data_IF_239852381837
#
_entry.id   IF_239852381837
#
_cell.length_a   1.000
_cell.length_b   1.000
_cell.length_c   1.000
_cell.angle_alpha   90.00
_cell.angle_beta   90.00
_cell.angle_gamma   90.00
#
_symmetry.space_group_name_H-M   'P 1'
#
loop_
_entity.id
_entity.type
_entity.pdbx_description
1 polymer ?
#
# COMPACT_ATOMS: atom_id res chain seq x y z
N UNK A 1 2.05 -3.95 0.15
CA UNK A 1 2.62 -3.19 1.49
C UNK A 1 4.22 -2.94 0.50
N UNK A 2 4.78 -1.62 0.55
CA UNK A 2 5.74 -1.43 0.11
C UNK A 2 6.63 -2.00 1.05
N UNK A 3 7.49 -2.91 1.37
CA UNK A 3 7.64 -3.35 2.92
C UNK A 3 9.35 -3.08 2.29
N UNK A 4 10.14 -2.66 1.42
CA UNK A 4 11.47 -2.63 1.53
C UNK A 4 12.03 -1.05 2.22
N UNK A 5 10.61 -0.18 1.13
CA UNK A 5 11.45 1.36 1.77
C UNK A 5 11.60 1.66 3.10
N UNK A 6 12.44 2.83 3.14
CA UNK A 6 12.83 3.16 4.73
C UNK A 6 11.65 4.41 5.09
N UNK A 7 11.77 4.75 6.13
CA UNK A 7 11.06 5.96 6.71
C UNK A 7 11.00 6.95 6.12
N UNK A 8 10.66 7.74 5.19
CA UNK A 8 10.65 9.00 4.26
C UNK A 8 10.27 10.45 5.00
N UNK A 9 9.53 9.90 5.94
CA UNK A 9 8.50 11.16 6.30
C UNK A 9 7.43 11.66 5.19
N UNK A 10 7.80 12.97 5.41
CA UNK A 10 6.81 13.39 4.00
C UNK A 10 6.93 13.17 2.77
N UNK A 11 8.47 13.41 2.85
CA UNK A 11 9.32 12.85 1.31
C UNK A 11 8.69 12.06 0.19
N UNK A 12 8.45 12.44 -0.70
CA UNK A 12 7.83 11.89 -1.97
C UNK A 12 9.13 10.32 -2.51
N UNK A 13 8.33 9.12 -2.34
CA UNK A 13 9.39 8.20 -2.71
C UNK A 13 9.24 7.30 -4.01
N UNK A 14 10.23 7.32 -4.86
CA UNK A 14 10.11 6.98 -6.11
C UNK A 14 10.44 5.40 -6.08
N UNK A 15 11.26 4.89 -7.11
CA UNK A 15 12.01 3.55 -7.42
C UNK A 15 13.51 3.75 -6.88
N UNK A 16 13.96 4.81 -7.59
CA UNK A 16 15.27 4.96 -7.14
C UNK A 16 15.89 5.19 -5.43
N UNK A 17 15.17 5.04 -5.15
CA UNK A 17 15.39 5.31 -3.55
C UNK A 17 15.47 3.86 -3.41
N UNK A 18 17.08 3.60 -2.35
CA UNK A 18 17.11 2.24 -2.12
C UNK A 18 16.72 2.03 -1.01
N UNK A 19 16.46 0.34 -1.04
CA UNK A 19 15.56 -0.37 -0.16
C UNK A 19 16.68 -0.45 1.00
N UNK A 20 15.41 -0.54 1.93
CA UNK A 20 16.09 -0.80 3.45
C UNK A 20 14.95 -2.03 3.98
N UNK A 21 15.28 -3.32 3.55
CA UNK A 21 13.97 -4.12 4.19
C UNK A 21 14.48 -4.49 5.48
N UNK A 22 13.50 -4.80 6.41
CA UNK A 22 13.80 -5.57 7.43
C UNK A 22 14.06 -7.18 7.16
N UNK A 23 14.74 -7.92 8.49
CA UNK A 23 15.25 -8.95 8.44
C UNK A 23 14.33 -10.44 7.50
N UNK A 24 13.07 -10.37 7.50
CA UNK A 24 12.52 -11.25 7.51
C UNK A 24 12.31 -10.86 5.76
N UNK A 25 12.34 -10.03 5.42
CA UNK A 25 12.38 -9.58 3.74
C UNK A 25 12.82 -9.22 2.76
N UNK A 26 14.20 -9.75 3.44
CA UNK A 26 15.57 -9.69 2.32
C UNK A 26 15.24 -10.46 0.92
N UNK A 27 14.74 -11.72 1.18
CA UNK A 27 14.19 -12.34 0.08
C UNK A 27 13.42 -11.54 -0.98
N UNK A 28 13.17 -10.23 -0.67
CA UNK A 28 12.51 -8.56 -2.11
C UNK A 28 13.76 -8.67 -2.38
N UNK A 29 14.69 -8.19 -2.09
CA UNK A 29 15.83 -8.05 -2.92
C UNK A 29 16.29 -8.82 -3.40
N UNK A 30 16.33 -9.44 -3.10
CA UNK A 30 16.87 -11.00 -4.23
C UNK A 30 15.85 -11.41 -5.26
N UNK A 31 15.05 -11.92 -4.92
CA UNK A 31 13.83 -11.52 -6.10
C UNK A 31 14.20 -10.58 -7.54
N UNK A 32 14.62 -9.01 -6.60
CA UNK A 32 14.86 -8.08 -7.60
C UNK A 32 16.00 -7.73 -7.78
N UNK A 33 16.94 -8.50 -7.71
CA UNK A 33 18.33 -8.86 -7.91
C UNK A 33 18.27 -10.02 -9.05
N UNK A 34 17.51 -11.04 -9.04
CA UNK A 34 16.83 -12.01 -9.98
C UNK A 34 16.75 -11.39 -10.83
N UNK A 35 14.99 -10.47 -11.23
CA UNK A 35 14.96 -10.03 -12.11
C UNK A 35 15.92 -9.29 -13.53
N UNK A 36 17.12 -8.54 -12.48
CA UNK A 36 18.14 -7.49 -12.87
C UNK A 36 19.12 -8.66 -14.04
N UNK A 37 19.58 -9.76 -12.96
CA UNK A 37 20.26 -10.60 -13.38
C UNK A 37 19.54 -11.24 -14.42
N UNK A 38 18.51 -11.14 -14.81
CA UNK A 38 17.44 -11.60 -16.04
C UNK A 38 17.78 -10.88 -17.55
N UNK A 39 17.76 -9.37 -17.07
CA UNK A 39 18.26 -8.50 -17.59
C UNK A 39 19.30 -8.13 -18.29
N UNK A 40 19.96 -8.30 -17.14
CA UNK A 40 21.34 -8.15 -17.92
C UNK A 40 22.35 -9.87 -18.90
N UNK A 41 21.44 -11.04 -19.10
CA UNK A 41 21.23 -11.81 -20.15
C UNK A 41 20.45 -11.34 -21.37
N UNK A 42 19.94 -10.28 -21.57
CA UNK A 42 19.34 -9.71 -22.67
C UNK A 42 17.59 -10.36 -22.34
N UNK A 43 17.17 -10.73 -21.54
CA UNK A 43 15.85 -11.09 -21.12
C UNK A 43 15.02 -9.29 -20.79
N UNK A 44 13.33 -9.44 -20.83
CA UNK A 44 12.97 -8.00 -20.03
C UNK A 44 12.43 -8.64 -18.11
N UNK A 45 13.17 -8.31 -17.17
CA UNK A 45 13.05 -8.34 -15.96
C UNK A 45 12.25 -6.97 -15.66
N UNK A 46 11.17 -7.42 -15.10
CA UNK A 46 10.04 -6.37 -14.54
C UNK A 46 10.06 -6.84 -12.84
N UNK A 47 9.93 -5.86 -12.26
CA UNK A 47 10.01 -6.01 -10.81
C UNK A 47 8.42 -4.84 -10.61
N UNK A 48 7.63 -5.08 -10.09
CA UNK A 48 6.09 -4.40 -9.24
C UNK A 48 6.12 -4.35 -8.20
N UNK A 49 6.70 -3.00 -7.60
CA UNK A 49 6.52 -2.89 -5.86
C UNK A 49 5.00 -2.34 -5.50
N UNK A 50 4.43 -3.08 -5.17
CA UNK A 50 2.40 -2.96 -4.88
C UNK A 50 2.90 -2.04 -3.40
N UNK A 51 1.72 -1.44 -3.44
CA UNK A 51 1.22 -0.23 -2.05
C UNK A 51 0.53 -1.65 -0.96
N UNK A 52 0.22 -1.74 -0.16
CA UNK A 52 -0.67 -2.14 0.50
C UNK A 52 -2.07 -2.35 -0.11
N UNK A 53 -2.63 -3.96 0.11
CA UNK A 53 -3.80 -4.25 -0.89
C UNK A 53 -4.62 -4.22 -0.18
N UNK A 54 -6.11 -3.39 -0.78
CA UNK A 54 -7.22 -3.34 -0.60
C UNK A 54 -8.27 -3.92 -1.24
N UNK A 55 -9.70 -4.39 -0.70
CA UNK A 55 -10.38 -4.71 -1.65
C UNK A 55 -11.35 -5.75 -0.71
N UNK A 56 -12.39 -6.29 -1.29
CA UNK A 56 -13.31 -6.78 -0.05
C UNK A 56 -12.89 -8.32 -0.11
N UNK A 57 -12.20 -8.86 -1.14
CA UNK A 57 -11.68 -10.24 -0.18
C UNK A 57 -10.15 -10.04 0.21
N UNK A 58 -9.91 -8.95 1.18
CA UNK A 58 -8.96 -9.31 1.52
C UNK A 58 -9.48 -9.37 3.18
N UNK A 59 -8.75 -10.19 3.71
CA UNK A 59 -8.97 -10.62 5.12
C UNK A 59 -8.14 -9.61 5.91
N UNK A 60 -6.57 -9.06 5.58
CA UNK A 60 -6.38 -7.82 6.46
C UNK A 60 -7.63 -6.73 6.73
N UNK A 61 -8.32 -6.09 5.54
CA UNK A 61 -9.01 -4.95 5.45
C UNK A 61 -10.44 -5.92 6.32
N UNK A 62 -10.80 -6.87 6.29
CA UNK A 62 -11.89 -7.56 6.90
C UNK A 62 -11.48 -7.38 8.82
N UNK A 63 -10.22 -7.55 8.67
CA UNK A 63 -10.40 -7.99 10.28
C UNK A 63 -10.05 -6.34 10.98
N UNK A 64 -9.73 -5.22 10.09
CA UNK A 64 -9.40 -4.14 10.00
C UNK A 64 -11.39 -2.97 10.50
N UNK A 65 -12.02 -3.80 9.64
CA UNK A 65 -13.56 -3.51 9.45
C UNK A 65 -14.18 -3.76 10.59
N UNK A 66 -13.87 -4.46 11.65
CA UNK A 66 -14.53 -5.21 12.44
C UNK A 66 -13.76 -4.89 13.78
N UNK A 67 -12.43 -4.76 13.78
CA UNK A 67 -11.90 -3.48 14.88
C UNK A 67 -12.31 -2.56 14.98
N UNK A 68 -12.31 -1.40 13.88
CA UNK A 68 -12.95 -0.39 13.45
C UNK A 68 -14.37 -0.36 13.99
N UNK A 69 -15.23 -0.79 13.52
CA UNK A 69 -16.82 -1.44 14.51
C UNK A 69 -16.60 -1.27 15.81
N UNK A 70 -15.37 -1.83 16.41
CA UNK A 70 -15.55 -2.28 18.09
C UNK A 70 -14.66 -0.46 18.38
N UNK A 71 -14.78 0.43 17.73
CA UNK A 71 -14.40 1.75 17.81
C UNK A 71 -12.15 1.86 18.08
N UNK A 72 -11.69 0.92 17.40
CA UNK A 72 -10.15 0.53 17.68
C UNK A 72 -9.60 0.29 16.21
N UNK A 73 -8.77 0.77 15.67
CA UNK A 73 -8.25 0.61 14.98
C UNK A 73 -6.19 0.02 15.37
N UNK A 74 -5.88 -1.17 15.41
CA UNK A 74 -4.49 -1.61 15.74
C UNK A 74 -3.39 -1.43 14.67
N UNK A 75 -3.35 -0.27 13.98
CA UNK A 75 -2.72 0.15 12.87
C UNK A 75 -1.33 1.01 13.82
N UNK A 76 -0.12 0.69 14.09
CA UNK A 76 0.74 1.20 14.46
C UNK A 76 1.41 2.44 13.76
N UNK A 77 1.58 3.35 14.70
CA UNK A 77 2.47 4.33 13.80
C UNK A 77 1.45 5.67 13.88
N UNK A 78 2.70 6.75 13.40
CA UNK A 78 2.18 8.31 13.81
C UNK A 78 1.03 8.45 13.05
N UNK A 79 0.35 9.18 13.36
CA UNK A 79 -1.25 9.08 12.26
C UNK A 79 -1.23 10.04 11.10
N UNK A 80 -0.06 11.13 11.02
CA UNK A 80 0.34 11.73 10.09
C UNK A 80 1.08 11.30 9.46
N UNK A 81 1.69 10.13 9.38
CA UNK A 81 2.54 9.40 8.49
C UNK A 81 1.61 8.80 7.18
N UNK A 82 1.96 8.57 6.27
CA UNK A 82 2.06 8.56 4.50
C UNK A 82 1.69 6.84 4.59
N UNK A 83 0.30 6.29 4.12
CA UNK A 83 0.26 5.00 3.41
C UNK A 83 -0.22 4.29 2.25
N UNK A 84 0.64 4.08 1.79
CA UNK A 84 0.43 4.17 0.21
C UNK A 84 0.00 2.37 -0.02
N UNK A 85 -1.40 2.50 -0.94
CA UNK A 85 -2.18 1.58 -0.76
C UNK A 85 -2.62 1.18 -2.89
N UNK A 86 -3.33 -0.11 -2.61
CA UNK A 86 -3.58 -0.27 -3.98
C UNK A 86 -4.36 -1.02 -4.16
N UNK A 87 -6.08 -1.07 -4.66
CA UNK A 87 -6.59 -1.84 -5.14
C UNK A 87 -6.29 -3.18 -5.77
N UNK A 88 -6.76 -4.35 -5.53
CA UNK A 88 -6.85 -5.86 -5.98
C UNK A 88 -7.04 -5.56 -7.65
N UNK A 89 -8.16 -4.69 -8.44
CA UNK A 89 -8.28 -4.50 -9.28
C UNK A 89 -7.00 -3.50 -10.14
N UNK A 90 -6.78 -2.59 -9.77
CA UNK A 90 -5.88 -1.69 -10.10
C UNK A 90 -4.10 -2.59 -9.59
N UNK A 91 -3.99 -3.43 -8.98
CA UNK A 91 -2.85 -4.56 -9.23
C UNK A 91 -2.89 -5.24 -10.33
N UNK A 92 -4.40 -5.92 -10.45
CA UNK A 92 -4.47 -6.77 -11.32
C UNK A 92 -4.26 -5.78 -13.03
N UNK A 93 -4.64 -4.92 -13.01
CA UNK A 93 -4.44 -3.66 -13.91
C UNK A 93 -3.09 -3.97 -14.20
N UNK A 94 -2.12 -3.25 -13.46
CA UNK A 94 -0.96 -3.08 -13.37
C UNK A 94 0.10 -4.20 -13.64
N UNK A 95 -0.27 -6.03 -13.61
CA UNK A 95 0.39 -6.64 -14.14
C UNK A 95 0.37 -6.96 -15.63
N UNK A 96 -1.24 -6.81 -15.82
CA UNK A 96 -1.65 -6.76 -17.46
C UNK A 96 -0.92 -5.61 -18.27
N UNK A 97 -0.29 -4.21 -17.56
CA UNK A 97 0.46 -3.50 -17.90
C UNK A 97 1.91 -3.60 -18.31
N UNK A 98 1.98 -4.49 -17.21
CA UNK A 98 3.66 -4.43 -16.93
C UNK A 98 4.43 -5.44 -18.27
N UNK A 99 3.29 -6.35 -18.76
CA UNK A 99 3.71 -6.89 -19.62
C UNK A 99 4.01 -6.55 -21.01
N UNK A 100 3.60 -5.03 -21.18
CA UNK A 100 4.01 -4.40 -22.39
C UNK A 100 4.91 -3.37 -21.90
N UNK A 101 5.67 -3.58 -20.84
CA UNK A 101 6.48 -2.25 -19.82
C UNK A 101 7.81 -2.71 -20.51
N UNK A 102 8.83 -2.25 -20.73
CA UNK A 102 10.17 -2.29 -20.32
C UNK A 102 10.68 -3.16 -19.36
N UNK A 103 12.30 -3.24 -19.62
CA UNK A 103 12.97 -4.10 -18.26
C UNK A 103 12.98 -2.97 -17.24
N UNK A 104 12.48 -2.92 -15.91
CA UNK A 104 12.59 -2.35 -14.80
C UNK A 104 11.75 -2.42 -13.65
N UNK A 105 12.06 -1.58 -12.89
CA UNK A 105 11.21 -1.41 -11.64
C UNK A 105 10.38 -0.33 -11.53
N UNK A 106 9.22 -0.89 -10.91
CA UNK A 106 8.02 -0.01 -11.25
C UNK A 106 6.91 0.20 -9.68
N UNK A 107 6.15 1.35 -9.24
CA UNK A 107 5.90 1.13 -7.71
C UNK A 107 4.56 0.90 -8.70
N UNK A 108 3.25 0.02 -8.05
CA UNK A 108 2.04 0.11 -8.32
C UNK A 108 1.35 0.25 -7.00
N UNK A 109 0.60 1.25 -6.74
CA UNK A 109 0.14 2.36 -5.83
C UNK A 109 -0.96 2.99 -6.39
N UNK A 110 -1.75 3.45 -5.67
CA UNK A 110 -3.00 4.46 -5.62
C UNK A 110 -2.15 6.00 -6.39
N UNK A 111 -2.67 7.06 -6.89
CA UNK A 111 -2.04 8.12 -7.27
C UNK A 111 -2.36 9.16 -6.38
N UNK A 112 -2.40 8.90 -5.19
CA UNK A 112 -2.74 10.03 -4.16
C UNK A 112 -2.37 9.14 -3.04
N UNK A 113 -1.31 8.83 -1.90
CA UNK A 113 -1.34 8.34 -1.00
C UNK A 113 -1.64 8.65 0.34
N UNK A 114 -2.94 8.35 1.05
CA UNK A 114 -3.40 9.06 2.54
C UNK A 114 -2.40 8.82 3.07
N UNK A 115 -2.71 10.26 4.26
CA UNK A 115 -2.10 9.91 5.83
C UNK A 115 -2.76 9.06 6.53
N UNK A 116 -2.20 7.91 7.66
CA UNK A 116 -2.67 7.13 8.17
C UNK A 116 -4.29 7.65 8.85
N UNK A 117 -4.48 8.68 9.36
CA UNK A 117 -5.34 8.68 10.29
C UNK A 117 -6.34 9.15 9.04
N UNK A 118 -6.16 10.15 8.20
CA UNK A 118 -7.46 10.35 6.79
C UNK A 118 -7.57 9.16 6.12
N UNK A 119 -6.80 8.07 6.28
CA UNK A 119 -7.25 6.45 5.76
C UNK A 119 -8.44 5.80 6.51
N UNK A 120 -7.88 5.91 7.50
CA UNK A 120 -9.12 5.36 9.25
C UNK A 120 -10.34 6.23 8.78
N UNK A 121 -10.28 7.30 9.35
CA UNK A 121 -11.53 8.00 9.24
C UNK A 121 -12.35 8.18 7.89
N UNK A 122 -11.55 7.91 7.06
CA UNK A 122 -12.53 7.65 5.55
C UNK A 122 -13.25 6.20 5.68
N UNK A 123 -12.77 5.14 6.16
CA UNK A 123 -13.52 4.15 6.41
C UNK A 123 -13.59 3.91 7.45
N UNK A 124 -13.53 4.71 8.20
CA UNK A 124 -14.66 4.58 9.43
C UNK A 124 -16.34 5.58 9.22
N UNK A 125 -16.07 6.48 8.14
CA UNK A 125 -17.30 6.73 7.54
C UNK A 125 -17.79 6.17 6.54
N UNK A 126 -17.19 5.72 5.77
CA UNK A 126 -17.79 4.17 4.72
C UNK A 126 -18.72 3.73 5.62
N UNK A 127 -18.41 2.93 6.78
CA UNK A 127 -18.97 2.45 7.55
C UNK A 127 -20.03 2.86 8.44
N UNK A 128 -19.80 3.71 8.32
CA UNK A 128 -21.20 4.70 9.41
C UNK A 128 -21.11 4.38 10.91
N UNK A 129 -19.26 4.39 10.82
CA UNK A 129 -19.21 4.69 12.76
C UNK A 129 -17.97 5.52 12.97
N UNK A 130 -17.98 6.42 13.98
CA UNK A 130 -17.51 6.99 14.54
C UNK A 130 -15.60 6.65 14.24
N UNK A 131 -14.94 7.88 14.06
CA UNK A 131 -13.39 7.45 14.04
C UNK A 131 -12.79 6.92 14.68
N UNK A 132 -12.22 5.86 14.76
CA UNK A 132 -11.35 4.68 15.87
C UNK A 132 -10.13 5.36 16.26
N UNK A 133 -9.94 4.88 18.06
CA UNK A 133 -8.92 5.00 18.30
C UNK A 133 -7.92 4.26 17.92
N UNK A 134 -6.44 5.10 17.63
CA UNK A 134 -5.74 4.37 17.45
C UNK A 134 -4.46 4.06 18.68
N UNK A 135 -3.72 3.36 18.52
CA UNK A 135 -2.58 2.77 19.53
C UNK A 135 -1.75 4.28 19.53
N UNK A 136 -0.87 4.74 20.36
CA UNK A 136 0.16 5.72 20.51
C UNK A 136 1.33 5.02 19.45
N UNK A 137 1.79 6.48 18.88
CA UNK A 137 2.64 5.88 17.61
C UNK A 137 4.31 5.03 18.66
N UNK A 138 4.68 5.19 19.83
CA UNK A 138 5.41 4.82 20.48
C UNK A 138 5.38 3.14 20.80
N UNK A 139 4.02 2.66 20.94
CA UNK A 139 3.45 1.39 21.18
C UNK A 139 4.26 0.63 19.67
N UNK A 140 4.49 1.14 18.60
CA UNK A 140 5.17 0.32 17.35
C UNK A 140 6.39 -0.01 17.82
N UNK A 141 7.29 0.35 18.47
CA UNK A 141 8.76 0.04 19.14
C UNK A 141 8.76 -1.55 19.95
N UNK A 142 7.14 -1.61 20.37
CA UNK A 142 7.13 -2.77 21.32
C UNK A 142 7.48 -4.40 20.27
N UNK A 143 6.52 -3.61 19.15
CA UNK A 143 5.91 -4.91 18.67
C UNK A 143 7.84 -5.05 17.47
N UNK A 144 8.86 -4.98 18.29
CA UNK A 144 10.06 -4.83 17.34
C UNK A 144 10.29 -4.43 15.90
N UNK A 145 10.77 -5.57 15.02
CA UNK A 145 11.36 -4.82 13.18
C UNK A 145 9.89 -4.73 13.03
N UNK A 146 8.55 -5.54 13.16
CA UNK A 146 7.70 -5.75 11.98
C UNK A 146 6.44 -4.44 12.37
N UNK A 147 7.03 -3.96 14.05
CA UNK A 147 6.07 -2.98 14.27
C UNK A 147 6.63 -1.38 13.91
N UNK A 148 7.80 -1.43 13.99
CA UNK A 148 9.09 -0.26 13.06
C UNK A 148 8.57 -0.15 11.75
N UNK A 149 8.42 -1.59 11.05
CA UNK A 149 8.60 -1.28 9.75
C UNK A 149 6.68 -1.13 9.26
N UNK A 150 5.77 -1.31 9.77
CA UNK A 150 4.28 -1.15 9.78
C UNK A 150 4.48 0.57 9.78
N UNK A 151 4.85 1.02 10.63
CA UNK A 151 4.78 2.55 11.45
C UNK A 151 5.64 3.31 10.44
N UNK A 152 6.51 2.44 9.45
CA UNK A 152 7.08 3.87 8.52
C UNK A 152 6.32 4.46 7.75
N UNK A 153 6.74 5.99 7.63
CA UNK A 153 6.02 6.77 6.36
C UNK A 153 6.79 6.52 5.20
N UNK A 154 5.25 6.37 4.25
CA UNK A 154 5.95 5.78 2.80
C UNK A 154 5.09 6.72 1.60
N UNK A 155 5.66 7.63 1.73
CA UNK A 155 4.71 8.54 0.25
C UNK A 155 5.54 8.41 -1.12
N UNK A 156 4.71 6.82 -1.57
CA UNK A 156 5.09 6.53 -2.98
C UNK A 156 4.54 7.06 -4.04
N UNK A 157 5.60 7.26 -5.15
CA UNK A 157 4.73 7.88 -6.32
C UNK A 157 4.85 6.99 -7.34
N UNK A 158 4.14 7.02 -8.31
CA UNK A 158 3.74 5.61 -9.35
C UNK A 158 4.04 6.58 -10.77
N UNK A 159 4.85 7.45 -10.79
CA UNK A 159 5.06 8.05 -12.29
C UNK A 159 5.45 7.33 -13.15
N UNK A 160 6.14 6.51 -12.73
CA UNK A 160 7.14 5.06 -13.87
C UNK A 160 5.92 4.62 -14.59
N UNK A 161 4.77 3.99 -13.46
CA UNK A 161 3.72 3.31 -13.99
C UNK A 161 2.86 4.11 -14.80
N UNK A 162 2.69 5.02 -14.45
CA UNK A 162 1.73 6.07 -15.52
C UNK A 162 2.49 6.39 -16.64
N UNK A 163 3.43 6.30 -17.07
CA UNK A 163 3.92 5.54 -18.76
C UNK A 163 3.56 4.85 -19.08
N UNK A 164 2.93 4.13 -18.57
CA UNK A 164 1.78 2.74 -19.68
C UNK A 164 0.43 3.19 -18.80
N UNK A 165 -0.46 3.24 -19.99
CA UNK A 165 -1.81 4.01 -19.80
C UNK A 165 -2.37 2.80 -19.21
N UNK A 166 -2.66 2.23 -17.90
CA UNK A 166 -3.90 1.25 -17.62
C UNK A 166 -5.31 2.34 -18.01
N UNK A 167 -6.58 1.88 -17.96
CA UNK A 167 -7.69 2.65 -17.99
C UNK A 167 -8.12 3.16 -17.33
N UNK A 168 -6.85 4.54 -16.64
CA UNK A 168 -7.47 4.99 -15.20
C UNK A 168 -8.29 6.58 -15.26
N UNK A 169 -9.35 5.89 -15.83
CA UNK A 169 -10.76 7.30 -14.88
C UNK A 169 -10.18 7.46 -13.54
N UNK A 170 -9.15 8.01 -12.90
CA UNK A 170 -8.55 8.10 -11.92
C UNK A 170 -9.43 9.43 -11.32
N UNK A 171 -10.10 9.65 -10.50
CA UNK A 171 -10.02 10.82 -9.42
C UNK A 171 -10.12 10.24 -8.03
N UNK A 172 -9.36 11.33 -6.99
CA UNK A 172 -9.33 10.75 -5.83
C UNK A 172 -10.45 10.61 -4.94
N UNK A 173 -11.65 11.27 -5.12
CA UNK A 173 -13.14 10.85 -4.66
C UNK A 173 -13.40 9.25 -4.88
N UNK A 174 -12.56 8.95 -5.94
CA UNK A 174 -13.32 7.50 -6.49
C UNK A 174 -12.88 6.57 -5.64
N UNK A 175 -11.49 6.61 -5.14
CA UNK A 175 -10.70 5.44 -4.41
C UNK A 175 -11.82 5.61 -2.78
N UNK A 176 -12.17 6.72 -2.37
CA UNK A 176 -12.97 6.94 -1.02
C UNK A 176 -14.22 6.11 -1.28
N UNK A 177 -14.71 6.52 -2.19
CA UNK A 177 -16.00 5.71 -2.97
C UNK A 177 -15.76 4.14 -3.39
N UNK A 178 -14.83 3.90 -3.97
CA UNK A 178 -14.81 2.74 -4.15
C UNK A 178 -14.06 2.15 -2.81
N UNK A 179 -13.58 2.42 -1.89
CA UNK A 179 -13.35 1.67 -0.66
C UNK A 179 -14.63 1.74 0.14
N UNK A 180 -15.32 2.44 0.10
CA UNK A 180 -16.62 2.64 0.17
C UNK A 180 -17.54 1.51 0.18
N UNK A 181 -17.71 1.56 -1.10
CA UNK A 181 -18.68 0.36 -2.11
C UNK A 181 -17.88 -1.15 -1.64
N UNK A 182 -17.14 -0.93 -1.64
CA UNK A 182 -16.03 -2.34 -1.43
C UNK A 182 -16.42 -3.01 0.13
N UNK A 183 -16.38 -1.87 1.27
CA UNK A 183 -16.75 -2.66 2.22
C UNK A 183 -18.13 -2.71 2.25
N UNK A 184 -18.94 -2.21 1.60
CA UNK A 184 -20.71 -1.70 2.06
C UNK A 184 -20.98 -3.59 1.80
N UNK A 185 -20.36 -4.31 0.65
CA UNK A 185 -20.28 -5.99 0.70
C UNK A 185 -20.57 -6.67 1.59
N UNK A 186 -19.40 -6.37 2.73
CA UNK A 186 -19.02 -6.69 3.83
C UNK A 186 -19.85 -6.18 4.74
N UNK A 187 -20.59 -5.15 4.89
CA UNK A 187 -21.24 -4.52 5.87
C UNK A 187 -22.78 -5.64 6.32
N UNK A 188 -22.91 -6.70 4.68
CA UNK A 188 -24.35 -7.16 5.05
C UNK A 188 -24.35 -8.74 5.59
N UNK A 189 -22.73 -8.97 5.76
CA UNK A 189 -22.48 -10.58 6.08
C UNK A 189 -22.16 -10.28 7.52
N UNK A 190 -23.89 -10.31 8.46
CA UNK A 190 -23.86 -9.98 9.71
C UNK A 190 -24.89 -10.89 10.20
#
# INVERSE_FOLDING_TARGET
MLPAYPDCGDRWIDETVALEPARYNRTLVDAERSAQRFTERGGTGIVLRFGAFYGPDANQITNLIQSIRGGWAPIPGRPEAFFSSISHDDAATAVVAALQAGAGTYNAIDDEPLRRREYLDSLAQALGVPPPKTPPGWIAHLFGSLGRLLARSQRASNVCASKYPSNREGRPAILLERQARNAAPIARIS
#
